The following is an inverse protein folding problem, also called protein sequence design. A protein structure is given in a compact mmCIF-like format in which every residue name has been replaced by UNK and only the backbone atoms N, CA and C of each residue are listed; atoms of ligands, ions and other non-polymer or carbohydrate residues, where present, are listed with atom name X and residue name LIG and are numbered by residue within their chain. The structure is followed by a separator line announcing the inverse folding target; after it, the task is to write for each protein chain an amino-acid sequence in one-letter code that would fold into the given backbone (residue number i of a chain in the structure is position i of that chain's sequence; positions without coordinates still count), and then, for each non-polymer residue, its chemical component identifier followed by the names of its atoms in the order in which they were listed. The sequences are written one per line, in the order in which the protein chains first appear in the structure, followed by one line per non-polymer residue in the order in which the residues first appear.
data_IF_462117351164
#
_entry.id   IF_462117351164
#
_cell.length_a   1.000
_cell.length_b   1.000
_cell.length_c   1.000
_cell.angle_alpha   90.00
_cell.angle_beta   90.00
_cell.angle_gamma   90.00
#
_symmetry.space_group_name_H-M   'P 1'
#
loop_
_entity.id
_entity.type
_entity.pdbx_description
1 polymer ?
#
# COMPACT_ATOMS: atom_id res chain seq x y z
N UNK A 1 5.85 3.00 -12.99
CA UNK A 1 6.38 3.58 -11.90
C UNK A 1 7.05 4.45 -11.85
N UNK A 2 6.62 4.91 -9.91
CA UNK A 2 5.78 6.59 -9.86
C UNK A 2 7.62 7.10 -9.95
N UNK A 3 7.99 8.40 -10.27
CA UNK A 3 8.68 9.46 -10.47
C UNK A 3 8.80 9.90 -9.28
N UNK A 4 10.34 10.74 -8.47
CA UNK A 4 9.81 11.43 -7.75
C UNK A 4 8.74 12.62 -7.48
N UNK A 5 8.15 13.26 -8.33
CA UNK A 5 7.20 14.63 -8.44
C UNK A 5 6.27 14.17 -8.18
N UNK A 6 5.87 12.42 -8.60
CA UNK A 6 4.64 11.86 -8.32
C UNK A 6 4.21 11.48 -6.44
N UNK A 7 5.31 11.63 -5.83
CA UNK A 7 5.53 11.39 -4.42
C UNK A 7 5.07 12.66 -4.16
N UNK A 8 5.87 13.49 -4.61
CA UNK A 8 5.61 15.26 -4.11
C UNK A 8 4.51 15.79 -4.12
N UNK A 9 3.85 15.77 -5.06
CA UNK A 9 2.71 15.51 -5.12
C UNK A 9 1.19 15.23 -4.64
N UNK A 10 1.21 13.50 -4.01
CA UNK A 10 1.11 12.96 -3.30
C UNK A 10 0.92 13.80 -1.75
N UNK A 11 2.46 14.16 -1.52
CA UNK A 11 2.47 14.59 0.21
C UNK A 11 1.60 16.10 -0.15
N UNK A 12 1.59 16.92 -1.56
CA UNK A 12 0.78 18.14 -1.34
C UNK A 12 -0.42 18.10 -1.36
N UNK A 13 -1.04 16.74 -1.52
CA UNK A 13 -2.31 16.72 -1.65
C UNK A 13 -3.09 16.25 -0.52
N UNK A 14 -2.19 15.66 0.23
CA UNK A 14 -2.43 15.12 1.97
C UNK A 14 -2.15 15.90 2.92
N UNK A 15 -1.32 17.49 2.64
CA UNK A 15 -1.04 18.52 3.55
C UNK A 15 -2.40 19.52 3.32
N UNK A 16 -2.97 19.31 2.01
CA UNK A 16 -4.25 20.06 1.62
C UNK A 16 -5.80 19.21 2.19
N UNK A 17 -5.52 18.05 2.39
CA UNK A 17 -6.25 17.19 3.28
C UNK A 17 -6.16 17.64 4.27
N UNK A 18 -5.28 17.70 5.28
CA UNK A 18 -5.23 18.00 6.60
C UNK A 18 -5.28 19.65 6.69
N UNK A 19 -5.40 20.09 5.71
CA UNK A 19 -6.03 21.64 6.05
C UNK A 19 -7.30 22.02 6.08
N UNK A 20 -8.00 20.73 5.31
CA UNK A 20 -9.58 21.21 4.73
C UNK A 20 -10.68 19.61 5.73
N UNK A 21 -9.55 19.45 6.67
CA UNK A 21 -9.93 17.95 7.67
C UNK A 21 -10.85 16.71 6.54
N UNK A 22 -10.33 16.28 5.16
CA UNK A 22 -10.51 15.70 4.40
C UNK A 22 -10.19 14.27 4.78
N UNK A 23 -10.82 13.50 4.17
CA UNK A 23 -9.98 11.62 4.97
C UNK A 23 -9.37 11.36 3.50
N UNK A 24 -8.51 10.94 3.66
CA UNK A 24 -7.45 10.83 2.27
C UNK A 24 -7.70 8.82 1.49
N UNK A 25 -7.98 9.12 0.67
CA UNK A 25 -8.45 7.53 0.06
C UNK A 25 -6.95 7.81 -1.47
N UNK A 26 -6.29 6.41 -0.95
CA UNK A 26 -5.07 6.57 -1.90
C UNK A 26 -5.26 4.77 -2.47
N UNK A 27 -5.00 4.85 -3.74
CA UNK A 27 -5.32 4.15 -4.97
C UNK A 27 -3.92 3.36 -5.54
N UNK A 28 -3.39 1.92 -4.92
CA UNK A 28 -1.78 1.93 -5.20
C UNK A 28 -1.77 0.28 -6.21
N UNK A 29 -1.42 1.08 -7.34
CA UNK A 29 -1.53 0.16 -8.83
C UNK A 29 -0.06 0.67 -9.37
N UNK A 30 1.43 -0.39 -8.90
CA UNK A 30 2.78 0.11 -9.29
C UNK A 30 3.55 -0.98 -8.99
N UNK A 31 4.62 -1.49 -10.04
CA UNK A 31 5.53 -2.37 -9.79
C UNK A 31 6.78 -1.68 -8.92
N UNK A 32 6.53 -0.14 -8.26
CA UNK A 32 7.38 0.15 -7.41
C UNK A 32 7.88 1.99 -7.89
N UNK A 33 9.25 2.04 -7.10
CA UNK A 33 9.61 3.89 -8.02
C UNK A 33 10.64 3.25 -8.99
N UNK A 34 10.63 4.44 -9.70
CA UNK A 34 11.18 4.60 -11.05
C UNK A 34 12.79 4.44 -10.74
N UNK A 35 13.35 3.71 -10.74
CA UNK A 35 14.77 3.17 -11.02
C UNK A 35 16.21 4.13 -11.26
N UNK A 36 15.50 4.84 -12.09
CA UNK A 36 16.52 5.55 -13.21
C UNK A 36 17.02 6.50 -12.76
N UNK A 37 18.41 6.33 -13.33
CA UNK A 37 19.16 7.81 -13.27
C UNK A 37 18.73 9.35 -12.82
N UNK A 38 17.25 9.60 -13.74
CA UNK A 38 16.92 10.76 -13.85
C UNK A 38 15.84 11.20 -12.62
N UNK A 39 15.61 9.32 -11.93
CA UNK A 39 14.63 9.73 -10.60
C UNK A 39 16.26 9.98 -9.66
N UNK A 40 17.14 9.15 -9.52
CA UNK A 40 18.27 9.20 -8.10
C UNK A 40 18.37 10.67 -8.36
N UNK A 41 18.53 11.81 -9.49
CA UNK A 41 19.06 12.51 -9.79
C UNK A 41 18.36 14.12 -9.06
N UNK A 42 17.25 13.61 -8.87
CA UNK A 42 15.52 14.57 -8.84
C UNK A 42 15.53 13.83 -6.94
N UNK A 43 16.24 12.74 -6.13
CA UNK A 43 15.91 12.53 -4.71
C UNK A 43 14.82 11.27 -4.67
N UNK A 44 14.94 10.60 -5.55
CA UNK A 44 13.80 9.41 -5.54
C UNK A 44 13.93 8.87 -3.71
N UNK A 45 14.58 8.75 -3.45
CA UNK A 45 14.82 8.06 -2.02
C UNK A 45 14.19 9.12 -0.83
N UNK A 46 14.33 10.39 -1.22
CA UNK A 46 13.99 11.42 -0.36
C UNK A 46 12.66 11.37 -0.35
N UNK A 47 12.17 11.68 -1.55
CA UNK A 47 10.41 12.10 -1.86
C UNK A 47 9.91 10.89 -1.20
N UNK A 48 10.29 9.45 -1.14
CA UNK A 48 9.68 8.40 -0.82
C UNK A 48 9.83 8.27 0.79
N UNK A 49 10.61 8.47 1.25
CA UNK A 49 10.97 8.98 2.66
C UNK A 49 10.06 10.00 3.15
N UNK A 50 9.82 11.54 2.79
CA UNK A 50 8.81 12.24 2.96
C UNK A 50 7.53 11.85 2.73
N UNK A 51 6.98 11.29 1.63
CA UNK A 51 5.58 10.75 1.61
C UNK A 51 5.36 9.51 2.79
N UNK A 52 5.80 8.63 2.58
CA UNK A 52 6.15 7.48 3.91
C UNK A 52 5.64 8.62 5.19
N UNK A 53 6.47 10.05 5.45
CA UNK A 53 6.49 10.73 6.72
C UNK A 53 5.11 11.40 6.86
N UNK A 54 4.55 11.66 5.80
CA UNK A 54 3.36 12.55 5.54
C UNK A 54 1.99 11.55 5.53
N UNK A 55 2.49 10.62 5.24
CA UNK A 55 1.19 9.56 5.66
C UNK A 55 0.69 9.48 7.17
N UNK A 56 2.40 9.23 8.04
CA UNK A 56 2.49 8.79 9.34
C UNK A 56 1.98 10.52 9.85
N UNK A 57 1.61 11.51 9.92
CA UNK A 57 1.95 12.51 10.19
C UNK A 57 0.36 13.22 10.08
N UNK A 58 -0.38 12.67 8.98
CA UNK A 58 -1.78 13.32 8.43
C UNK A 58 -2.55 12.96 9.39
N UNK A 59 -3.42 14.20 9.49
CA UNK A 59 -4.29 14.52 11.18
C UNK A 59 -5.63 13.68 10.69
N UNK A 60 -5.95 13.28 9.51
CA UNK A 60 -7.19 12.83 8.80
C UNK A 60 -6.74 11.30 8.63
N UNK A 61 -8.29 10.53 8.49
CA UNK A 61 -7.91 9.01 8.10
C UNK A 61 -7.62 9.11 7.02
N UNK A 62 -6.62 7.75 6.79
CA UNK A 62 -5.83 7.95 5.57
C UNK A 62 -6.28 5.89 5.58
N UNK A 63 -6.75 6.01 4.03
CA UNK A 63 -7.14 4.40 3.51
C UNK A 63 -6.62 4.06 2.64
N UNK A 64 -5.63 3.33 2.21
CA UNK A 64 -5.04 2.77 1.11
C UNK A 64 -5.75 1.45 0.54
N UNK A 65 -5.47 1.75 -0.71
CA UNK A 65 -5.96 0.18 -1.51
C UNK A 65 -5.01 -0.39 -2.24
N UNK A 66 -4.87 -1.66 -2.40
CA UNK A 66 -3.70 -2.36 -3.27
C UNK A 66 -4.85 -2.90 -4.61
N UNK A 67 -5.02 -2.15 -5.59
CA UNK A 67 -5.95 -2.40 -6.62
C UNK A 67 -5.37 -3.40 -7.76
N UNK A 68 -4.43 -3.51 -7.65
CA UNK A 68 -3.43 -4.01 -8.46
C UNK A 68 -2.07 -5.02 -8.04
N UNK A 69 -0.83 -4.03 -8.85
CA UNK A 69 0.42 -4.27 -8.31
C UNK A 69 1.08 -3.23 -7.04
N UNK A 70 1.50 -3.84 -5.30
CA UNK A 70 1.35 -3.41 -4.85
C UNK A 70 3.19 -3.25 -4.77
N UNK A 71 4.36 -2.68 -5.02
CA UNK A 71 5.75 -2.86 -5.36
C UNK A 71 6.12 -2.35 -4.68
N UNK A 72 7.27 -2.69 -3.25
CA UNK A 72 8.30 -2.10 -2.53
C UNK A 72 8.28 -0.80 -2.01
N UNK A 73 9.26 -0.09 -2.02
CA UNK A 73 8.92 1.41 -1.63
C UNK A 73 8.08 2.71 -2.13
N UNK A 74 7.84 1.93 -3.42
CA UNK A 74 6.93 2.77 -4.40
C UNK A 74 5.45 2.95 -3.59
N UNK A 75 4.38 1.33 -3.56
CA UNK A 75 3.81 1.12 -2.57
C UNK A 75 3.57 1.48 -1.33
N UNK A 76 4.57 1.30 -0.61
CA UNK A 76 4.71 1.68 1.15
C UNK A 76 4.91 3.74 1.18
N UNK A 77 5.08 4.18 -0.07
CA UNK A 77 5.17 5.34 0.17
C UNK A 77 3.97 6.16 0.38
N UNK A 78 2.93 5.34 -0.16
CA UNK A 78 1.13 5.72 -0.68
C UNK A 78 0.41 4.93 0.32
N UNK A 79 1.00 3.35 0.41
CA UNK A 79 -0.04 2.88 1.38
C UNK A 79 0.49 2.56 3.12
N UNK A 80 1.23 4.00 3.67
CA UNK A 80 1.10 3.86 4.92
C UNK A 80 0.06 4.58 5.46
N UNK A 81 -1.02 3.88 5.65
CA UNK A 81 -2.66 4.36 5.89
C UNK A 81 -2.84 3.89 7.46
N UNK A 82 -3.62 4.20 7.55
CA UNK A 82 -4.98 3.86 8.98
C UNK A 82 -5.59 2.32 8.75
N UNK A 83 -6.16 1.95 7.62
CA UNK A 83 -6.43 0.83 6.83
C UNK A 83 -5.70 0.58 5.16
N UNK A 84 -5.14 -0.64 5.38
CA UNK A 84 -5.08 -1.19 3.88
C UNK A 84 -5.58 -2.14 3.70
N UNK A 85 -6.60 -2.34 2.37
CA UNK A 85 -7.20 -3.16 1.82
C UNK A 85 -6.37 -3.26 0.35
N UNK A 86 -7.14 -4.44 0.14
CA UNK A 86 -6.54 -5.15 -0.87
C UNK A 86 -7.18 -5.87 -2.00
N UNK A 87 -7.13 -6.08 -3.12
CA UNK A 87 -7.85 -6.68 -3.83
C UNK A 87 -7.49 -8.15 -4.03
N UNK A 88 -8.83 -9.12 -3.83
CA UNK A 88 -8.14 -10.41 -3.85
C UNK A 88 -7.34 -11.41 -4.72
N UNK A 89 -6.81 -10.58 -6.16
CA UNK A 89 -6.07 -11.04 -6.48
C UNK A 89 -4.95 -9.87 -7.06
N UNK A 90 -4.88 -9.12 -6.35
CA UNK A 90 -3.91 -8.23 -6.04
C UNK A 90 -2.24 -8.63 -6.05
N UNK A 91 -1.22 -8.11 -5.85
CA UNK A 91 0.29 -8.76 -4.83
C UNK A 91 0.28 -7.39 -4.72
N UNK A 92 1.08 -7.85 -3.11
CA UNK A 92 1.73 -6.28 -2.58
C UNK A 92 3.16 -7.02 -1.85
N UNK A 93 4.36 -7.13 -2.64
CA UNK A 93 5.32 -7.53 -2.44
C UNK A 93 6.90 -6.03 -1.87
N UNK A 94 7.61 -6.73 -1.56
CA UNK A 94 8.88 -5.83 -1.30
C UNK A 94 9.64 -6.08 -2.83
N UNK A 95 9.95 -6.56 -2.94
CA UNK A 95 10.78 -7.29 -4.32
C UNK A 95 9.91 -8.17 -5.55
N UNK A 96 9.86 -8.20 -6.78
CA UNK A 96 9.61 -8.67 -7.39
C UNK A 96 10.21 -10.51 -7.29
N UNK A 97 9.67 -11.48 -7.82
CA UNK A 97 9.75 -13.14 -7.50
C UNK A 97 11.16 -12.89 -8.11
N UNK A 98 11.23 -12.59 -9.16
CA UNK A 98 12.72 -12.62 -10.04
C UNK A 98 13.83 -12.24 -9.39
N UNK A 99 13.53 -11.17 -9.02
CA UNK A 99 14.49 -10.11 -8.29
C UNK A 99 15.05 -10.84 -7.60
N UNK A 100 14.10 -11.50 -6.32
CA UNK A 100 14.19 -12.26 -5.00
C UNK A 100 15.05 -13.46 -5.35
N UNK A 101 15.05 -13.87 -6.50
CA UNK A 101 15.78 -15.27 -6.68
C UNK A 101 16.81 -14.86 -7.62
N UNK A 102 16.98 -13.89 -8.06
CA UNK A 102 18.44 -13.29 -8.52
C UNK A 102 19.52 -13.08 -7.84
N UNK A 103 18.94 -12.54 -6.10
CA UNK A 103 19.79 -11.85 -5.43
C UNK A 103 19.74 -13.36 -4.54
N UNK A 104 19.16 -14.22 -4.06
CA UNK A 104 18.92 -15.33 -3.23
C UNK A 104 20.03 -16.35 -4.13
N UNK A 105 19.60 -16.45 -4.95
CA UNK A 105 19.95 -17.90 -6.10
C UNK A 105 21.24 -17.54 -6.96
N UNK A 106 21.22 -16.25 -7.33
CA UNK A 106 22.18 -15.53 -8.80
C UNK A 106 21.78 -16.50 -10.20
N UNK A 107 20.02 -16.91 -10.02
CA UNK A 107 19.29 -17.56 -11.03
C UNK A 107 17.79 -16.40 -11.05
N UNK A 108 17.23 -15.96 -11.94
CA UNK A 108 16.35 -15.97 -12.16
C UNK A 108 14.88 -17.04 -12.33
N UNK A 109 15.49 -18.67 -12.77
CA UNK A 109 14.34 -19.43 -13.00
C UNK A 109 13.77 -20.08 -11.24
N UNK A 110 14.42 -19.64 -10.50
CA UNK A 110 13.96 -19.67 -9.03
C UNK A 110 12.60 -18.90 -8.90
N UNK A 111 12.37 -18.33 -9.76
CA UNK A 111 10.83 -17.33 -9.79
C UNK A 111 9.73 -17.87 -8.82
N UNK A 112 9.51 -19.20 -8.90
CA UNK A 112 8.27 -19.42 -8.54
C UNK A 112 8.82 -20.20 -6.99
N UNK A 113 9.84 -20.09 -6.73
CA UNK A 113 9.93 -20.60 -4.69
C UNK A 113 10.46 -19.35 -4.36
N UNK A 114 10.57 -18.69 -4.69
CA UNK A 114 10.87 -17.10 -4.52
C UNK A 114 8.98 -16.53 -4.52
N UNK A 115 8.52 -16.68 -5.10
CA UNK A 115 6.91 -16.09 -4.94
C UNK A 115 6.60 -16.60 -4.01
N UNK A 116 6.30 -17.68 -3.69
CA UNK A 116 6.13 -19.04 -2.48
C UNK A 116 6.54 -18.82 -1.24
N UNK A 117 8.14 -18.33 -1.23
CA UNK A 117 8.46 -17.46 0.29
C UNK A 117 8.28 -16.49 0.48
N UNK A 118 7.57 -15.06 -0.88
CA UNK A 118 7.78 -14.06 -0.37
C UNK A 118 6.39 -13.66 0.64
N UNK A 119 4.90 -14.45 0.08
CA UNK A 119 3.89 -14.93 0.70
C UNK A 119 3.24 -13.50 -0.14
N UNK A 120 3.41 -12.80 -0.83
CA UNK A 120 2.51 -12.10 -1.97
C UNK A 120 1.38 -12.26 -2.08
N UNK A 121 0.51 -12.95 -1.58
CA UNK A 121 -1.41 -12.95 -1.67
C UNK A 121 -1.70 -12.04 -0.94
N UNK A 122 -3.14 -11.81 -1.28
CA UNK A 122 -3.65 -11.12 -0.13
C UNK A 122 -4.14 -11.85 0.93
N UNK A 123 -4.15 -12.92 0.59
CA UNK A 123 -4.55 -14.09 1.58
C UNK A 123 -3.30 -14.29 2.73
N UNK A 124 -1.98 -14.14 2.33
CA UNK A 124 -1.08 -14.02 2.41
C UNK A 124 -0.63 -12.98 3.86
N UNK A 125 -0.89 -11.41 2.89
CA UNK A 125 -0.89 -9.95 3.60
C UNK A 125 -2.06 -10.05 4.62
N UNK A 126 -3.40 -10.64 4.65
CA UNK A 126 -4.05 -10.67 5.90
C UNK A 126 -3.69 -11.27 6.69
N UNK A 127 -3.16 -12.64 7.06
CA UNK A 127 -2.72 -13.66 7.88
C UNK A 127 -1.43 -12.76 7.86
N UNK A 128 -0.85 -12.01 7.86
CA UNK A 128 0.50 -11.48 8.37
C UNK A 128 0.09 -10.14 9.14
N UNK A 129 -1.33 -9.61 9.01
CA UNK A 129 -1.26 -8.39 9.60
C UNK A 129 -0.91 -7.21 8.98
N UNK A 130 -0.56 -7.20 7.58
CA UNK A 130 0.11 -6.36 6.87
C UNK A 130 -1.29 -5.58 6.25
N UNK A 131 -2.05 -6.09 5.75
CA UNK A 131 -3.30 -5.58 5.29
C UNK A 131 -4.70 -5.80 6.47
N UNK A 132 -5.44 -4.89 6.03
CA UNK A 132 -6.79 -5.14 7.16
C UNK A 132 -8.21 -5.80 6.60
N UNK A 133 -8.23 -5.64 4.99
CA UNK A 133 -9.66 -6.63 4.60
C UNK A 133 -8.49 -6.82 3.27
N UNK A 134 -9.47 -7.69 2.72
CA UNK A 134 -9.54 -8.20 1.01
C UNK A 134 -10.86 -8.02 0.85
N UNK A 135 -10.95 -7.16 -0.51
CA UNK A 135 -11.58 -6.91 -1.47
C UNK A 135 -12.12 -8.07 -2.52
N UNK A 136 -13.13 -8.77 -2.27
CA UNK A 136 -13.38 -10.04 -3.67
C UNK A 136 -13.28 -8.97 -4.64
N UNK A 137 -13.17 -10.33 -5.76
CA UNK A 137 -13.30 -9.95 -7.03
C UNK A 137 -14.13 -10.35 -7.77
N UNK A 138 -14.90 -9.93 -8.52
CA UNK A 138 -15.97 -10.71 -9.39
C UNK A 138 -15.10 -11.85 -10.21
N UNK A 139 -15.54 -12.72 -10.53
CA UNK A 139 -15.57 -13.68 -11.61
C UNK A 139 -15.28 -13.45 -12.28
N UNK A 140 -13.48 -13.64 -13.00
CA UNK A 140 -12.48 -13.86 -14.26
C UNK A 140 -12.22 -12.13 -13.84
N UNK A 141 -12.18 -11.32 -12.75
CA UNK A 141 -11.53 -10.40 -12.25
C UNK A 141 -11.80 -9.33 -12.63
N UNK A 142 -11.58 -8.16 -11.72
CA UNK A 142 -11.83 -6.44 -11.53
C UNK A 142 -12.08 -6.12 -13.00
N UNK A 143 -11.51 -6.37 -14.05
CA UNK A 143 -11.48 -6.01 -15.21
C UNK A 143 -12.43 -6.09 -16.54
N UNK A 144 -12.82 -6.94 -15.98
CA UNK A 144 -13.77 -7.79 -16.63
C UNK A 144 -15.32 -7.12 -16.01
N UNK A 145 -15.44 -7.11 -15.12
CA UNK A 145 -16.77 -6.63 -14.70
C UNK A 145 -16.32 -5.66 -13.35
N UNK A 146 -16.30 -4.33 -14.04
CA UNK A 146 -15.35 -3.14 -13.42
C UNK A 146 -16.63 -2.64 -12.39
N UNK A 147 -17.72 -2.16 -12.88
CA UNK A 147 -18.85 -1.75 -11.98
C UNK A 147 -18.69 -3.01 -10.87
N UNK A 148 -19.23 -4.12 -10.45
CA UNK A 148 -19.28 -4.90 -9.51
C UNK A 148 -17.78 -4.36 -8.82
N UNK A 149 -16.57 -4.38 -9.18
CA UNK A 149 -15.37 -4.41 -9.04
C UNK A 149 -15.62 -3.15 -7.49
N UNK A 150 -15.68 -2.31 -8.33
CA UNK A 150 -15.86 -0.80 -7.82
C UNK A 150 -17.07 -0.56 -6.94
N UNK A 151 -18.03 -1.22 -6.87
CA UNK A 151 -18.99 -1.72 -5.47
C UNK A 151 -18.65 -2.22 -4.62
N UNK A 152 -17.98 -3.31 -4.92
CA UNK A 152 -17.44 -4.12 -3.63
C UNK A 152 -16.16 -3.42 -2.58
N UNK A 153 -15.44 -2.63 -3.86
CA UNK A 153 -14.57 -1.94 -3.67
C UNK A 153 -14.86 -0.63 -2.48
N UNK A 154 -16.00 0.42 -2.89
CA UNK A 154 -16.06 1.09 -2.66
C UNK A 154 -17.11 1.15 -0.96
N UNK A 155 -18.02 -0.18 -0.60
CA UNK A 155 -18.31 -0.81 0.08
C UNK A 155 -17.60 -0.54 1.15
N UNK A 156 -16.46 -1.53 1.14
CA UNK A 156 -15.36 -1.59 1.99
C UNK A 156 -14.51 -0.28 2.38
N UNK A 157 -14.34 0.63 1.67
CA UNK A 157 -13.96 1.54 1.36
C UNK A 157 -14.31 2.45 2.62
N UNK A 158 -15.52 2.74 2.49
CA UNK A 158 -17.04 3.18 2.90
C UNK A 158 -16.68 2.96 4.84
N UNK A 159 -16.63 1.23 4.98
CA UNK A 159 -16.76 0.71 6.65
C UNK A 159 -15.62 0.88 6.55
N UNK A 160 -14.52 0.75 6.09
CA UNK A 160 -13.12 1.29 7.02
C UNK A 160 -13.20 2.81 7.51
N UNK A 161 -14.02 4.06 6.53
CA UNK A 161 -14.04 5.20 6.59
C UNK A 161 -14.68 5.48 7.78
N UNK A 162 -15.78 5.24 8.07
CA UNK A 162 -16.92 4.73 9.03
C UNK A 162 -16.19 4.16 10.47
N UNK A 163 -15.67 3.31 10.70
CA UNK A 163 -14.43 2.74 11.86
C UNK A 163 -13.69 4.19 12.44
N UNK A 164 -13.24 4.65 11.60
CA UNK A 164 -11.98 6.06 11.69
C UNK A 164 -13.15 6.99 12.19
N UNK A 165 -14.37 7.47 11.52
CA UNK A 165 -14.90 8.46 12.09
C UNK A 165 -15.19 8.99 13.52
N UNK A 166 -14.61 9.93 14.10
CA UNK A 166 -15.10 10.20 15.47
C UNK A 166 -13.89 10.08 15.76
N UNK A 167 -12.44 9.89 15.05
CA UNK A 167 -11.44 9.74 15.99
C UNK A 167 -11.03 11.25 16.16
N UNK A 168 -10.19 11.36 17.03
CA UNK A 168 -9.21 12.73 17.36
C UNK A 168 -7.67 12.77 16.36
N UNK A 169 -7.80 13.91 15.54
CA UNK A 169 -5.89 13.57 15.25
C UNK A 169 -5.06 12.76 16.02
N UNK A 170 -5.18 12.79 17.10
CA UNK A 170 -4.24 12.39 18.32
C UNK A 170 -4.09 10.50 18.18
N UNK A 171 -5.88 10.34 18.00
CA UNK A 171 -6.20 8.99 17.77
C UNK A 171 -6.06 8.18 16.72
N UNK A 172 -6.27 8.99 15.13
CA UNK A 172 -5.66 8.48 14.11
C UNK A 172 -4.19 8.37 13.90
N UNK A 173 -3.51 9.35 14.48
CA UNK A 173 -1.86 8.86 14.68
C UNK A 173 -1.28 8.13 15.33
N UNK A 174 -2.01 7.70 16.60
CA UNK A 174 -1.62 6.59 17.68
C UNK A 174 -2.34 5.23 17.23
N UNK A 175 -3.34 5.13 16.28
CA UNK A 175 -3.63 3.66 15.41
C UNK A 175 -2.65 3.64 14.46
N UNK A 176 -2.67 4.37 13.66
CA UNK A 176 -1.69 4.06 12.41
C UNK A 176 -0.11 3.52 12.89
N UNK A 177 0.53 3.99 14.27
CA UNK A 177 1.71 4.14 14.56
C UNK A 177 1.64 2.71 15.25
N UNK A 178 0.28 2.43 15.95
CA UNK A 178 0.51 1.18 16.81
C UNK A 178 0.47 0.13 15.69
N UNK A 179 -0.22 0.11 14.39
CA UNK A 179 -0.15 -0.59 13.21
C UNK A 179 1.37 -1.35 12.92
N UNK A 180 1.45 -0.16 12.50
CA UNK A 180 2.99 -0.50 12.04
C UNK A 180 4.36 -0.89 12.93
N UNK A 181 3.88 -0.66 14.38
CA UNK A 181 4.79 -1.21 15.28
C UNK A 181 4.53 -2.73 15.55
N UNK A 182 3.34 -2.88 15.51
CA UNK A 182 2.73 -4.24 15.53
C UNK A 182 3.27 -5.22 14.45
N UNK A 183 3.14 -5.01 13.21
CA UNK A 183 3.77 -5.81 11.69
C UNK A 183 4.52 -6.52 12.11
N UNK A 184 4.27 -7.87 12.37
CA UNK A 184 5.30 -8.88 12.57
C UNK A 184 5.14 -9.75 14.03
N UNK A 185 4.67 -9.30 15.03
CA UNK A 185 4.65 -9.74 16.05
C UNK A 185 4.00 -11.46 16.14
N UNK A 186 2.55 -11.25 15.35
CA UNK A 186 2.29 -12.70 14.99
C UNK A 186 3.00 -13.43 14.10
N UNK A 187 3.49 -13.32 13.29
CA UNK A 187 4.58 -14.11 12.93
C UNK A 187 6.33 -14.73 13.64
N UNK A 188 6.40 -13.90 14.87
CA UNK A 188 7.18 -14.59 15.76
C UNK A 188 6.14 -15.31 16.93
N UNK A 189 5.43 -15.50 17.26
CA UNK A 189 4.85 -15.88 17.98
C UNK A 189 4.24 -17.26 17.46
#
# INVERSE_FOLDING_TARGET
MVRPEGYRKAIRLMELANNFNLPVLSFVDTAGAYPGRGAEERGQAEAIARSIQACLNLKTPLISAIVGEGGSGGAIALATGNRVVMFEHAVYSVISPEGCASILWRSSEKAQIAAEALRLTAQDMKQLGVIDAIVGEPLGGAHRQIEQALESLSAELLRQLDELQGLSPAELRADRRKKYVTIGDAALA
#
